data_IF_606921174822
#
_entry.id   IF_606921174822
#
_cell.length_a   1.000
_cell.length_b   1.000
_cell.length_c   1.000
_cell.angle_alpha   90.00
_cell.angle_beta   90.00
_cell.angle_gamma   90.00
#
_symmetry.space_group_name_H-M   'P 1'
#
loop_
_entity.id
_entity.type
_entity.pdbx_description
1 polymer ?
#
# COMPACT_ATOMS: atom_id res chain seq x y z
N UNK A 1 1.27 -9.90 2.15
CA UNK A 1 0.62 -8.50 1.64
C UNK A 1 -0.71 -8.56 2.69
N UNK A 2 -1.14 -9.73 3.38
CA UNK A 2 -2.27 -9.35 4.56
C UNK A 2 -2.53 -8.56 5.85
N UNK A 3 -1.20 -8.91 5.79
CA UNK A 3 -0.77 -7.91 7.30
C UNK A 3 -0.82 -6.22 6.95
N UNK A 4 -0.17 -5.90 5.94
CA UNK A 4 -0.31 -4.26 4.93
C UNK A 4 -1.65 -4.56 5.05
N UNK A 5 -2.82 -4.70 4.55
CA UNK A 5 -4.20 -4.60 4.10
C UNK A 5 -4.97 -4.48 5.72
N UNK A 6 -4.36 -5.37 6.92
CA UNK A 6 -5.05 -5.16 8.13
C UNK A 6 -4.54 -3.38 8.59
N UNK A 7 -3.28 -3.46 8.41
CA UNK A 7 -2.47 -2.33 9.53
C UNK A 7 -2.97 -1.07 8.85
N UNK A 8 -3.51 -1.33 7.41
CA UNK A 8 -3.70 0.10 6.82
C UNK A 8 -5.41 0.62 6.71
N UNK A 9 -6.26 -0.27 7.27
CA UNK A 9 -7.94 -1.16 7.76
C UNK A 9 -8.71 -0.85 6.22
N UNK A 10 -7.93 -1.60 5.17
CA UNK A 10 -8.49 -1.40 4.00
C UNK A 10 -8.76 -0.21 3.02
N UNK A 11 -7.71 0.77 3.84
CA UNK A 11 -8.03 2.51 2.96
C UNK A 11 -6.67 2.86 2.47
N UNK A 12 -6.64 3.27 1.34
CA UNK A 12 -5.67 4.02 0.36
C UNK A 12 -4.64 5.01 1.18
N UNK A 13 -3.75 5.08 1.50
CA UNK A 13 -2.88 5.53 2.44
C UNK A 13 -2.73 7.18 1.83
N UNK A 14 -2.82 7.40 0.59
CA UNK A 14 -2.65 8.77 -0.46
C UNK A 14 -4.22 9.14 -0.19
N UNK A 15 -5.50 8.69 -0.68
CA UNK A 15 -6.61 9.47 -0.32
C UNK A 15 -7.43 9.09 0.71
N UNK A 16 -6.79 7.86 1.53
CA UNK A 16 -7.59 7.73 3.03
C UNK A 16 -9.39 6.90 2.39
N UNK A 17 -9.61 6.55 1.43
CA UNK A 17 -10.49 5.58 0.77
C UNK A 17 -10.87 4.43 1.34
N UNK A 18 -11.66 4.09 1.61
CA UNK A 18 -11.75 2.52 1.63
C UNK A 18 -12.32 1.18 0.49
N UNK A 19 -10.90 1.09 0.35
CA UNK A 19 -11.09 -0.24 -0.25
C UNK A 19 -11.40 -2.10 -0.68
N UNK A 20 -12.64 -1.68 -1.86
CA UNK A 20 -12.55 -3.38 -1.85
C UNK A 20 -11.23 -4.03 -2.17
N UNK A 21 -11.23 -5.21 -2.06
CA UNK A 21 -10.39 -6.48 -2.06
C UNK A 21 -9.64 -6.28 -3.85
N UNK A 22 -10.70 -5.80 -5.01
CA UNK A 22 -10.41 -5.75 -6.10
C UNK A 22 -9.95 -4.24 -6.31
N UNK A 23 -10.17 -3.42 -5.75
CA UNK A 23 -9.40 -1.90 -5.67
C UNK A 23 -7.85 -1.51 -5.07
N UNK A 24 -7.33 -3.04 -4.39
CA UNK A 24 -5.97 -2.53 -3.56
C UNK A 24 -4.83 -3.06 -4.66
N UNK A 25 -4.40 -1.71 -4.61
CA UNK A 25 -2.77 -1.92 -4.79
C UNK A 25 -1.38 -1.98 -3.86
N UNK A 26 -0.62 -2.41 -3.94
CA UNK A 26 0.42 -2.13 -3.05
C UNK A 26 1.58 -1.56 -3.46
N UNK A 27 1.98 0.03 -2.85
CA UNK A 27 3.24 0.97 -3.44
C UNK A 27 3.87 1.19 -2.53
N UNK A 28 5.65 0.80 -3.17
CA UNK A 28 6.53 1.64 -2.45
C UNK A 28 6.43 3.07 -1.78
N UNK A 29 6.76 3.12 -0.75
CA UNK A 29 7.25 4.42 0.16
C UNK A 29 8.52 5.40 -0.52
N UNK A 30 8.93 4.45 -0.92
CA UNK A 30 10.43 5.14 -1.49
C UNK A 30 10.51 3.96 -2.76
N UNK A 31 10.56 4.56 -3.76
CA UNK A 31 10.66 3.56 -4.93
C UNK A 31 11.84 2.78 -5.18
N UNK A 32 11.57 1.77 -5.46
CA UNK A 32 13.06 0.45 -5.91
C UNK A 32 14.31 1.50 -6.59
N UNK A 33 13.80 2.08 -7.67
CA UNK A 33 14.76 2.99 -8.00
C UNK A 33 15.48 3.78 -7.44
N UNK A 34 15.44 4.03 -6.25
CA UNK A 34 15.86 4.99 -5.08
C UNK A 34 16.43 4.31 -3.88
N UNK A 35 16.33 2.98 -4.31
CA UNK A 35 16.85 1.82 -3.16
C UNK A 35 15.61 1.18 -2.06
N UNK A 36 14.73 1.59 -2.49
CA UNK A 36 13.47 1.47 -1.21
C UNK A 36 13.62 -0.22 -1.23
N UNK A 37 13.22 -0.80 -0.13
CA UNK A 37 13.37 -2.39 0.23
C UNK A 37 11.78 -2.57 0.03
N UNK A 38 11.32 -3.76 -0.45
CA UNK A 38 10.21 -4.45 -0.40
C UNK A 38 9.74 -5.23 1.06
N UNK A 39 10.30 -4.58 1.80
CA UNK A 39 9.76 -4.99 3.80
C UNK A 39 8.80 -4.03 4.17
N UNK A 40 8.02 -4.59 4.62
CA UNK A 40 6.43 -4.39 4.87
C UNK A 40 6.28 -2.68 5.50
N UNK A 41 7.33 -2.49 6.18
CA UNK A 41 7.68 -0.68 6.23
C UNK A 41 7.71 -0.08 5.45
N UNK A 42 8.10 -0.16 4.45
CA UNK A 42 7.96 0.49 3.09
C UNK A 42 7.21 -0.03 1.28
N UNK A 43 6.07 -0.80 1.90
CA UNK A 43 4.67 -0.90 1.53
C UNK A 43 3.58 -0.48 1.73
N UNK A 44 3.12 0.45 1.29
CA UNK A 44 1.77 0.78 1.38
C UNK A 44 0.53 0.71 0.53
N UNK A 45 -0.57 0.26 1.36
CA UNK A 45 -1.98 0.09 0.31
C UNK A 45 -2.26 1.73 -0.02
N UNK A 46 -2.93 1.27 -1.90
CA UNK A 46 -3.19 1.99 -2.51
C UNK A 46 -4.38 1.70 -3.46
N UNK A 47 -5.00 3.05 -3.70
CA UNK A 47 -6.03 2.65 -4.70
C UNK A 47 -5.54 2.74 -5.81
N UNK A 48 -6.29 2.27 -6.95
CA UNK A 48 -6.34 2.35 -8.38
C UNK A 48 -5.87 3.85 -8.70
N UNK A 49 -4.70 4.60 -9.24
CA UNK A 49 -4.63 5.76 -9.86
C UNK A 49 -5.87 5.54 -11.27
#
# INVERSE_FOLDING_TARGET
MMRIVRRDDYRCQHCNKKLQDNEIEFDHIIPVSKGGSSEEHNIRLTCFG
#
